data_IF_551252134971
#
_entry.id   IF_551252134971
#
_cell.length_a   1.000
_cell.length_b   1.000
_cell.length_c   1.000
_cell.angle_alpha   90.00
_cell.angle_beta   90.00
_cell.angle_gamma   90.00
#
_symmetry.space_group_name_H-M   'P 1'
#
loop_
_entity.id
_entity.type
_entity.pdbx_description
1 polymer ?
#
# COMPACT_ATOMS: atom_id res chain seq x y z
N UNK A 1 -45.91 -29.85 0.69
CA UNK A 1 -45.32 -28.36 -0.30
C UNK A 1 -44.14 -28.25 0.77
N UNK A 2 -42.60 -27.92 0.23
CA UNK A 2 -41.79 -27.61 0.55
C UNK A 2 -41.22 -26.52 0.92
N UNK A 3 -41.43 -26.31 2.62
CA UNK A 3 -41.15 -25.30 3.44
C UNK A 3 -39.49 -24.82 3.11
N UNK A 4 -39.40 -24.67 2.13
CA UNK A 4 -37.65 -23.90 1.81
C UNK A 4 -38.29 -22.88 3.41
N UNK A 5 -37.69 -23.27 4.42
CA UNK A 5 -37.60 -22.20 5.09
C UNK A 5 -36.45 -21.31 5.27
N UNK A 6 -36.82 -19.75 5.72
CA UNK A 6 -35.97 -18.81 5.49
C UNK A 6 -34.84 -18.57 6.30
N UNK A 7 -34.60 -19.64 6.79
CA UNK A 7 -32.71 -20.18 7.09
C UNK A 7 -32.35 -19.88 6.72
N UNK A 8 -31.85 -20.28 5.55
CA UNK A 8 -30.78 -19.84 4.44
C UNK A 8 -30.67 -18.58 4.06
N UNK A 9 -31.11 -17.57 4.53
CA UNK A 9 -31.58 -15.93 3.94
C UNK A 9 -30.98 -15.48 4.89
N UNK A 10 -31.02 -15.70 6.27
CA UNK A 10 -30.57 -15.05 7.08
C UNK A 10 -28.56 -15.43 7.65
N UNK A 11 -28.66 -16.97 7.40
CA UNK A 11 -26.97 -17.08 7.26
C UNK A 11 -26.26 -16.52 5.89
N UNK A 12 -26.72 -16.43 4.68
CA UNK A 12 -26.44 -15.45 3.44
C UNK A 12 -26.54 -14.34 4.15
N UNK A 13 -27.81 -13.55 4.90
CA UNK A 13 -27.20 -11.83 5.18
C UNK A 13 -26.07 -11.87 6.45
N UNK A 14 -26.27 -12.60 7.22
CA UNK A 14 -25.00 -12.43 8.31
C UNK A 14 -23.58 -12.67 7.72
N UNK A 15 -23.23 -13.74 6.79
CA UNK A 15 -22.12 -14.26 6.06
C UNK A 15 -21.87 -12.63 5.47
N UNK A 16 -23.11 -12.05 4.62
CA UNK A 16 -22.56 -10.77 3.61
C UNK A 16 -22.30 -9.65 4.36
N UNK A 17 -22.57 -9.33 5.69
CA UNK A 17 -22.67 -8.82 6.52
C UNK A 17 -21.13 -8.72 6.97
N UNK A 18 -20.82 -10.04 7.77
CA UNK A 18 -19.42 -10.06 8.36
C UNK A 18 -18.63 -9.89 6.97
N UNK A 19 -18.90 -10.19 5.68
CA UNK A 19 -17.72 -9.91 4.61
C UNK A 19 -17.54 -8.41 4.14
N UNK A 20 -18.84 -7.52 4.47
CA UNK A 20 -18.93 -6.07 4.63
C UNK A 20 -18.07 -5.80 5.85
N UNK A 21 -17.66 -6.04 7.00
CA UNK A 21 -17.55 -5.47 7.84
C UNK A 21 -15.50 -5.89 7.62
N UNK A 22 -15.44 -7.04 7.53
CA UNK A 22 -14.22 -7.33 7.19
C UNK A 22 -13.12 -6.81 5.60
N UNK A 23 -14.39 -5.94 4.78
CA UNK A 23 -13.97 -5.62 3.55
C UNK A 23 -13.31 -4.41 3.92
N UNK A 24 -13.12 -3.76 4.97
CA UNK A 24 -12.33 -2.18 5.29
C UNK A 24 -10.65 -2.84 6.02
N UNK A 25 -10.83 -3.60 6.78
CA UNK A 25 -9.44 -4.31 7.23
C UNK A 25 -9.09 -4.74 6.23
N UNK A 26 -9.73 -5.78 4.97
CA UNK A 26 -8.82 -6.41 3.59
C UNK A 26 -8.19 -5.68 2.98
N UNK A 27 -8.79 -4.38 2.88
CA UNK A 27 -8.81 -3.18 1.91
C UNK A 27 -7.03 -2.84 2.33
N UNK A 28 -7.52 -2.47 3.67
CA UNK A 28 -6.25 -1.82 4.42
C UNK A 28 -4.42 -3.14 4.49
N UNK A 29 -4.89 -4.21 4.79
CA UNK A 29 -3.89 -5.40 4.51
C UNK A 29 -3.43 -5.38 3.06
N UNK A 30 -4.49 -5.34 2.26
CA UNK A 30 -4.09 -5.35 0.59
C UNK A 30 -3.17 -4.16 0.74
N UNK A 31 -3.38 -2.89 0.78
CA UNK A 31 -2.68 -1.81 1.14
C UNK A 31 -1.11 -1.60 1.57
N UNK A 32 -1.12 -2.47 2.65
CA UNK A 32 0.21 -2.69 3.15
C UNK A 32 0.99 -3.84 2.44
N UNK A 33 0.90 -4.81 2.17
CA UNK A 33 1.01 -5.82 1.35
C UNK A 33 1.99 -5.52 0.38
N UNK A 34 0.63 -4.89 -0.81
CA UNK A 34 1.46 -4.26 -1.77
C UNK A 34 2.34 -3.24 -1.89
N UNK A 35 2.77 -2.70 -0.45
CA UNK A 35 3.33 -1.14 -0.22
C UNK A 35 4.34 -2.03 0.23
N UNK A 36 5.12 -3.43 0.62
CA UNK A 36 6.21 -3.86 0.96
C UNK A 36 7.05 -3.87 0.04
N UNK A 37 6.67 -4.49 -0.95
CA UNK A 37 7.73 -5.01 -2.23
C UNK A 37 8.43 -3.33 -3.09
N UNK A 38 7.46 -2.70 -2.63
CA UNK A 38 8.00 -1.05 -3.33
C UNK A 38 8.99 -0.41 -2.09
N UNK A 39 8.68 -0.63 -1.10
CA UNK A 39 9.42 0.18 0.01
C UNK A 39 11.19 -1.01 0.26
N UNK A 40 10.82 -2.26 0.01
CA UNK A 40 11.72 -3.24 -0.23
C UNK A 40 12.85 -3.01 -1.39
N UNK A 41 12.39 -2.75 -2.23
CA UNK A 41 13.09 -2.05 -3.59
C UNK A 41 13.54 -0.62 -3.72
N UNK A 42 12.84 0.13 -2.77
CA UNK A 42 13.31 1.58 -3.21
C UNK A 42 14.24 1.52 -2.43
N UNK A 43 14.71 0.96 -0.74
CA UNK A 43 15.51 0.64 -0.25
C UNK A 43 16.85 0.38 -0.63
N UNK A 44 16.81 -0.90 -1.64
CA UNK A 44 17.61 -1.07 -2.94
C UNK A 44 18.35 -0.40 -3.55
N UNK A 45 17.80 0.90 -4.26
CA UNK A 45 17.87 1.47 -5.28
C UNK A 45 18.67 3.01 -4.58
N UNK A 46 18.40 3.20 -3.15
CA UNK A 46 18.73 4.46 -2.45
C UNK A 46 19.56 4.59 -2.11
N UNK A 47 20.41 5.95 -2.58
CA UNK A 47 21.73 6.43 -2.21
C UNK A 47 22.42 6.01 -1.03
N UNK A 48 23.19 5.49 -0.77
CA UNK A 48 23.38 5.51 0.86
C UNK A 48 24.70 6.01 0.79
N UNK A 49 24.69 7.93 1.74
CA UNK A 49 25.72 8.35 2.31
C UNK A 49 26.13 7.95 4.18
N UNK A 50 24.78 8.45 4.81
CA UNK A 50 25.37 8.00 6.40
C UNK A 50 24.41 6.55 6.46
N UNK A 51 23.25 6.17 5.42
CA UNK A 51 22.07 5.11 5.92
C UNK A 51 21.29 5.42 6.60
N UNK A 52 20.81 6.95 7.06
CA UNK A 52 20.14 7.37 7.92
C UNK A 52 18.80 7.61 6.39
N UNK A 53 18.88 7.59 5.40
CA UNK A 53 17.99 8.14 4.38
C UNK A 53 17.43 6.48 4.22
N UNK A 54 18.19 5.26 3.79
CA UNK A 54 17.73 3.90 3.88
C UNK A 54 16.72 3.52 4.93
N UNK A 55 17.23 4.24 6.39
CA UNK A 55 16.72 3.48 7.63
C UNK A 55 15.61 3.89 7.80
N UNK A 56 15.00 5.40 7.43
CA UNK A 56 13.96 5.82 7.56
C UNK A 56 12.90 5.83 6.77
N UNK A 57 13.46 5.06 5.70
CA UNK A 57 11.84 4.87 4.56
C UNK A 57 10.90 3.82 5.09
N UNK A 58 9.40 4.72 4.99
CA UNK A 58 8.86 3.64 5.92
C UNK A 58 7.34 3.59 4.69
N UNK A 59 6.37 2.83 5.10
CA UNK A 59 5.30 2.83 4.72
C UNK A 59 4.30 3.44 5.97
N UNK A 60 3.64 4.68 5.33
CA UNK A 60 2.55 4.81 6.15
C UNK A 60 1.02 4.65 6.52
N UNK A 61 0.67 4.70 7.40
CA UNK A 61 -0.93 4.59 7.72
C UNK A 61 -1.90 4.44 6.66
N UNK A 62 -2.67 3.62 6.53
CA UNK A 62 -3.88 3.82 4.90
C UNK A 62 -4.02 5.44 5.34
N UNK A 63 -4.30 5.78 4.45
CA UNK A 63 -4.85 7.13 4.07
C UNK A 63 -5.97 7.42 3.65
N UNK A 64 -7.15 8.23 3.58
CA UNK A 64 -8.23 7.95 2.98
C UNK A 64 -8.34 9.00 2.44
N UNK A 65 -8.71 9.55 1.37
CA UNK A 65 -8.88 10.82 0.57
C UNK A 65 -10.49 10.87 -0.17
N UNK A 66 -11.25 11.21 0.24
CA UNK A 66 -13.18 11.33 -0.57
C UNK A 66 -13.21 9.50 0.05
N UNK A 67 -12.78 8.64 -1.38
CA UNK A 67 -13.40 7.52 -1.27
C UNK A 67 -12.07 6.60 -1.51
N UNK A 68 -11.65 7.43 -1.73
CA UNK A 68 -9.91 6.34 -2.02
C UNK A 68 -9.18 6.42 -1.00
N UNK A 69 -9.06 4.94 -0.57
CA UNK A 69 -7.92 4.49 -0.03
C UNK A 69 -6.66 4.42 -0.46
N UNK A 70 -5.36 4.88 0.04
CA UNK A 70 -3.90 4.90 -0.36
C UNK A 70 -2.68 4.61 0.72
N UNK A 71 -2.14 4.83 0.49
CA UNK A 71 -0.80 4.22 1.34
C UNK A 71 0.32 5.00 0.52
N UNK A 72 1.15 5.85 1.42
CA UNK A 72 2.46 6.59 0.99
C UNK A 72 3.35 5.19 1.56
N UNK A 73 4.87 5.34 0.22
CA UNK A 73 6.01 4.61 0.75
C UNK A 73 7.24 5.37 0.29
N UNK A 74 8.11 5.86 1.28
CA UNK A 74 8.94 6.37 1.80
C UNK A 74 8.78 8.16 2.15
N UNK A 75 9.22 8.74 1.25
CA UNK A 75 9.44 10.25 1.36
C UNK A 75 8.24 10.98 0.41
N UNK A 76 7.78 11.83 0.98
CA UNK A 76 6.22 12.23 0.14
C UNK A 76 6.96 13.96 0.03
N UNK A 77 6.15 15.06 -0.97
CA UNK A 77 7.05 16.15 -0.84
C UNK A 77 6.59 17.15 -0.05
N UNK A 78 5.39 16.95 0.79
CA UNK A 78 4.94 17.17 1.64
C UNK A 78 6.00 17.11 3.34
N UNK A 79 6.73 15.90 3.29
CA UNK A 79 7.73 15.38 4.32
C UNK A 79 8.41 16.11 4.64
N UNK A 80 8.52 16.95 6.46
CA UNK A 80 9.36 17.81 6.84
C UNK A 80 9.77 16.73 8.02
N UNK A 81 9.88 15.14 7.65
CA UNK A 81 10.85 14.08 8.81
C UNK A 81 12.70 14.28 8.67
N UNK A 82 13.33 14.14 9.25
CA UNK A 82 14.72 13.99 9.32
C UNK A 82 15.09 13.52 7.92
N UNK A 83 14.13 12.68 7.16
CA UNK A 83 14.87 12.01 5.88
C UNK A 83 13.97 13.30 4.35
N UNK A 84 13.58 14.35 4.82
CA UNK A 84 13.17 15.16 4.04
C UNK A 84 13.75 15.20 2.85
N UNK A 85 15.01 15.52 2.37
CA UNK A 85 16.00 15.17 1.65
C UNK A 85 15.69 14.54 0.99
N UNK A 86 15.40 13.40 1.29
CA UNK A 86 15.06 12.22 0.06
C UNK A 86 14.22 12.39 -1.18
N UNK A 87 13.58 13.75 -0.73
CA UNK A 87 12.60 14.02 -1.71
C UNK A 87 13.76 14.89 -3.19
N UNK A 88 14.16 15.90 -2.65
CA UNK A 88 15.34 16.26 -3.54
C UNK A 88 16.46 15.44 -4.39
N UNK A 89 16.87 13.96 -3.97
CA UNK A 89 17.49 12.93 -4.27
C UNK A 89 16.51 12.00 -5.79
N UNK A 90 14.98 12.40 -5.16
CA UNK A 90 14.09 11.38 -5.84
C UNK A 90 14.03 12.52 -7.27
N UNK A 91 13.62 13.69 -6.84
CA UNK A 91 13.34 14.67 -8.16
C UNK A 91 14.35 15.46 -8.87
N UNK A 92 15.44 15.29 -7.97
CA UNK A 92 16.48 16.57 -8.16
C UNK A 92 15.95 18.12 -7.84
N UNK A 93 17.37 18.95 -8.00
CA UNK A 93 16.94 20.41 -7.63
C UNK A 93 17.75 20.93 -8.59
N UNK A 94 17.09 22.29 -8.91
CA UNK A 94 18.03 22.85 -9.88
C UNK A 94 19.86 22.99 -9.99
N UNK A 95 20.47 22.50 -9.19
CA UNK A 95 22.00 22.61 -9.16
C UNK A 95 22.16 20.67 -9.43
N UNK A 96 21.44 20.42 -9.43
CA UNK A 96 21.91 18.33 -9.00
C UNK A 96 20.65 17.84 -10.18
N UNK A 97 20.79 16.75 -10.81
CA UNK A 97 20.30 16.14 -11.40
C UNK A 97 19.26 14.74 -10.41
N UNK A 98 18.27 14.65 -10.82
CA UNK A 98 17.30 13.30 -9.95
C UNK A 98 18.27 11.85 -10.24
N UNK A 99 17.94 11.71 -8.99
CA UNK A 99 18.34 9.81 -8.96
C UNK A 99 17.18 9.43 -8.36
N UNK A 100 16.51 8.99 -8.98
CA UNK A 100 14.73 8.65 -8.64
C UNK A 100 14.96 7.09 -8.23
N UNK A 101 14.53 6.77 -6.81
CA UNK A 101 14.86 5.27 -6.59
C UNK A 101 13.27 4.61 -5.92
N UNK A 102 12.05 5.50 -5.99
CA UNK A 102 11.02 5.61 -5.27
C UNK A 102 10.04 5.04 -6.74
N UNK A 103 10.26 5.99 -7.70
CA UNK A 103 9.59 5.86 -8.87
C UNK A 103 9.98 4.38 -9.58
N UNK A 104 11.28 4.07 -9.93
CA UNK A 104 11.50 2.77 -10.34
C UNK A 104 11.25 1.47 -9.66
N UNK A 105 11.11 1.72 -8.41
CA UNK A 105 10.25 0.83 -7.46
C UNK A 105 9.37 0.50 -7.00
N UNK A 106 8.23 1.36 -7.99
CA UNK A 106 6.78 1.28 -8.33
C UNK A 106 6.62 0.60 -9.46
N UNK A 107 7.32 1.10 -10.33
CA UNK A 107 7.01 0.85 -12.02
C UNK A 107 7.44 -0.42 -12.36
N UNK A 108 8.62 -1.33 -11.19
CA UNK A 108 9.31 -2.38 -11.66
C UNK A 108 8.21 -3.53 -10.41
N UNK A 109 7.14 -3.14 -9.53
CA UNK A 109 6.41 -3.75 -8.64
C UNK A 109 5.05 -3.29 -9.16
N UNK A 110 4.51 -2.67 -10.30
CA UNK A 110 3.01 -2.90 -10.69
C UNK A 110 2.38 -3.78 -10.97
N UNK A 111 3.09 -4.86 -11.51
CA UNK A 111 2.10 -6.19 -11.44
C UNK A 111 2.11 -7.07 -10.49
N UNK A 112 3.21 -6.99 -9.43
CA UNK A 112 3.49 -7.65 -8.00
C UNK A 112 2.25 -7.00 -6.94
N UNK A 113 2.20 -5.63 -7.35
CA UNK A 113 1.28 -5.14 -6.44
C UNK A 113 -0.18 -5.60 -7.20
N UNK A 114 -0.64 -5.57 -8.33
CA UNK A 114 -1.89 -5.91 -8.33
C UNK A 114 -2.31 -7.66 -7.77
N UNK A 115 -1.53 -8.32 -8.49
CA UNK A 115 -1.35 -9.63 -7.69
C UNK A 115 -1.65 -10.11 -6.10
N UNK A 116 -0.96 -9.19 -5.34
CA UNK A 116 -0.64 -9.17 -4.22
C UNK A 116 -2.29 -8.77 -3.64
N UNK A 117 -2.77 -7.68 -4.64
CA UNK A 117 -4.46 -7.13 -3.74
C UNK A 117 -4.82 -8.48 -4.34
N UNK A 118 -5.32 -8.81 -5.22
CA UNK A 118 -5.93 -9.75 -5.70
C UNK A 118 -6.32 -11.14 -5.10
N UNK A 119 -5.32 -11.55 -4.43
CA UNK A 119 -4.55 -12.57 -3.47
C UNK A 119 -5.54 -12.40 -2.00
N UNK A 120 -4.67 -11.15 -1.71
CA UNK A 120 -5.57 -10.82 -0.20
C UNK A 120 -6.43 -10.67 -0.53
N UNK A 121 -7.19 -9.91 -1.38
CA UNK A 121 -8.96 -10.26 -1.32
C UNK A 121 -9.30 -11.23 -1.45
N UNK A 122 -9.61 -12.33 -2.44
CA UNK A 122 -9.33 -13.50 -2.54
C UNK A 122 -9.27 -14.20 -1.24
N UNK A 123 -8.50 -14.22 -0.35
CA UNK A 123 -7.98 -14.98 0.99
C UNK A 123 -9.42 -14.24 1.81
N UNK A 124 -9.42 -13.39 2.24
CA UNK A 124 -10.54 -12.77 2.83
C UNK A 124 -11.89 -12.65 2.48
N UNK A 125 -12.46 -13.14 1.27
CA UNK A 125 -13.40 -13.58 0.97
C UNK A 125 -13.58 -15.19 1.15
N UNK A 126 -13.02 -15.52 1.15
CA UNK A 126 -13.20 -17.45 1.79
C UNK A 126 -13.64 -17.53 2.84
#
# INVERSE_FOLDING_TARGET
MANIELTGVDEILNKLQEIGANVGRLENKALKNAAEPVLEDSKANVPVRTGKLKKGLKITNVKKKEEIKYILVGVDKGDNSEIFYGKFIEFGTSKRSAHPFLQPAYEKNKNTIKEIIAETLKEGLK
#
